data_IF_594193847571
#
_entry.id   IF_594193847571
#
_cell.length_a   1.000
_cell.length_b   1.000
_cell.length_c   1.000
_cell.angle_alpha   90.00
_cell.angle_beta   90.00
_cell.angle_gamma   90.00
#
_symmetry.space_group_name_H-M   'P 1'
#
loop_
_entity.id
_entity.type
_entity.pdbx_description
1 polymer ?
#
# COMPACT_ATOMS: atom_id res chain seq x y z
N UNK A 1 -29.71 -17.77 -12.01
CA UNK A 1 -28.16 -17.33 -11.07
C UNK A 1 -28.40 -16.23 -10.33
N UNK A 2 -28.73 -16.02 -9.47
CA UNK A 2 -29.07 -14.60 -8.80
C UNK A 2 -27.53 -14.06 -8.24
N UNK A 3 -26.92 -12.68 -8.67
CA UNK A 3 -25.73 -12.57 -8.89
C UNK A 3 -25.70 -11.82 -7.73
N UNK A 4 -24.58 -12.12 -6.55
CA UNK A 4 -24.21 -11.74 -5.38
C UNK A 4 -23.82 -10.19 -5.77
N UNK A 5 -25.27 -9.08 -5.77
CA UNK A 5 -24.01 -7.86 -5.96
C UNK A 5 -22.95 -7.62 -4.62
N UNK A 6 -21.52 -7.55 -4.90
CA UNK A 6 -20.95 -7.05 -3.98
C UNK A 6 -21.42 -6.01 -3.31
N UNK A 7 -21.25 -5.93 -1.61
CA UNK A 7 -22.09 -5.24 -1.42
C UNK A 7 -20.41 -3.99 -0.97
N UNK A 8 -20.91 -2.84 -0.28
CA UNK A 8 -19.95 -2.05 -0.43
C UNK A 8 -18.84 -2.19 0.74
N UNK A 9 -18.84 -2.83 1.48
CA UNK A 9 -17.86 -2.96 2.52
C UNK A 9 -16.61 -4.13 1.72
N UNK A 10 -17.60 -5.36 1.01
CA UNK A 10 -16.61 -6.34 0.72
C UNK A 10 -15.57 -5.33 -0.61
N UNK A 11 -16.48 -4.78 -1.64
CA UNK A 11 -15.80 -3.36 -2.56
C UNK A 11 -14.63 -2.62 -2.07
N UNK A 12 -14.40 -2.34 -0.54
CA UNK A 12 -13.74 -1.78 -0.21
C UNK A 12 -12.81 -2.18 0.22
N UNK A 13 -12.91 -3.74 1.05
CA UNK A 13 -12.29 -4.73 1.18
C UNK A 13 -11.06 -4.99 0.09
N UNK A 14 -11.75 -5.55 -0.87
CA UNK A 14 -10.86 -5.58 -2.13
C UNK A 14 -10.33 -4.64 -2.99
N UNK A 15 -10.24 -3.18 -3.05
CA UNK A 15 -10.06 -2.42 -3.27
C UNK A 15 -8.84 -2.28 -2.45
N UNK A 16 -9.19 -2.50 -1.17
CA UNK A 16 -7.75 -2.43 -0.36
C UNK A 16 -6.53 -3.22 -0.63
N UNK A 17 -6.84 -4.35 -0.45
CA UNK A 17 -5.89 -5.54 -1.21
C UNK A 17 -5.44 -5.13 -2.23
N UNK A 18 -6.22 -5.20 -3.23
CA UNK A 18 -5.70 -5.28 -4.70
C UNK A 18 -4.64 -3.58 -4.42
N UNK A 19 -5.01 -2.49 -4.11
CA UNK A 19 -3.13 -1.56 -3.50
C UNK A 19 -2.96 -2.27 -2.64
N UNK A 20 -2.73 -3.17 -1.99
CA UNK A 20 -1.71 -3.48 -0.89
C UNK A 20 -0.58 -5.02 -1.74
N UNK A 21 -1.31 -5.47 -2.69
CA UNK A 21 -0.23 -6.16 -3.66
C UNK A 21 0.02 -5.59 -4.37
N UNK A 22 -0.57 -4.53 -5.10
CA UNK A 22 0.18 -3.88 -6.19
C UNK A 22 1.30 -2.63 -5.75
N UNK A 23 1.57 -2.22 -4.29
CA UNK A 23 2.42 -1.62 -3.72
C UNK A 23 3.79 -2.58 -3.44
N UNK A 24 3.01 -4.48 -2.62
CA UNK A 24 4.36 -4.96 -2.41
C UNK A 24 4.59 -6.05 -4.04
N UNK A 25 4.05 -5.90 -5.03
CA UNK A 25 4.52 -6.23 -6.35
C UNK A 25 5.75 -4.96 -7.12
N UNK A 26 5.09 -3.41 -6.89
CA UNK A 26 6.32 -2.96 -7.06
C UNK A 26 7.75 -2.77 -5.85
N UNK A 27 7.48 -2.76 -5.03
CA UNK A 27 8.86 -2.81 -4.27
C UNK A 27 9.57 -4.00 -4.38
N UNK A 28 9.09 -5.54 -4.66
CA UNK A 28 9.78 -6.34 -5.09
C UNK A 28 10.54 -6.35 -6.97
N UNK A 29 9.86 -5.40 -7.19
CA UNK A 29 10.72 -5.21 -8.29
C UNK A 29 11.26 -3.73 -8.43
N UNK A 30 11.05 -2.87 -7.60
CA UNK A 30 12.01 -1.56 -7.32
C UNK A 30 13.24 -1.90 -7.03
N UNK A 31 14.24 -1.16 -8.23
CA UNK A 31 15.54 -0.86 -8.38
C UNK A 31 16.28 -0.28 -7.23
N UNK A 32 15.31 0.16 -6.03
CA UNK A 32 16.49 0.72 -4.82
C UNK A 32 15.97 0.22 -3.90
N UNK A 33 14.90 -0.46 -3.66
CA UNK A 33 14.64 -0.91 -2.44
C UNK A 33 15.52 -3.09 -3.02
N UNK A 34 15.84 -2.68 -4.45
CA UNK A 34 16.92 -4.05 -4.92
C UNK A 34 18.52 -4.03 -4.86
N UNK A 35 18.74 -2.50 -4.80
CA UNK A 35 19.89 -2.08 -4.49
C UNK A 35 20.66 -2.24 -2.88
N UNK A 36 19.59 -1.99 -1.96
CA UNK A 36 19.38 -1.42 -0.72
C UNK A 36 19.85 -3.07 -0.27
N UNK A 37 18.99 -4.27 -0.57
CA UNK A 37 18.97 -5.93 -0.13
C UNK A 37 20.69 -5.81 -0.75
N UNK A 38 20.67 -5.39 -1.65
CA UNK A 38 22.44 -5.77 -2.17
C UNK A 38 23.24 -5.12 -1.42
N UNK A 39 23.14 -4.14 -1.22
CA UNK A 39 24.49 -3.60 -0.50
C UNK A 39 24.58 -4.01 0.57
N UNK A 40 23.70 -4.48 1.33
CA UNK A 40 23.68 -4.49 2.88
C UNK A 40 23.28 -6.51 3.20
N UNK A 41 22.83 -6.70 2.44
CA UNK A 41 22.43 -8.37 2.72
C UNK A 41 21.10 -8.02 3.53
N UNK A 42 20.18 -6.77 2.70
CA UNK A 42 19.18 -6.96 3.78
C UNK A 42 17.86 -7.67 3.54
N UNK A 43 16.85 -7.47 4.25
CA UNK A 43 15.53 -8.18 3.91
C UNK A 43 14.51 -7.31 4.24
N UNK A 44 13.43 -7.18 3.35
CA UNK A 44 12.09 -6.01 3.20
C UNK A 44 10.93 -7.52 3.96
N UNK A 45 10.33 -6.63 5.14
CA UNK A 45 8.83 -7.27 5.58
C UNK A 45 7.66 -6.81 4.64
N UNK A 46 7.63 -7.45 3.86
CA UNK A 46 6.31 -7.00 2.84
C UNK A 46 4.73 -7.46 3.36
N UNK A 47 4.69 -7.89 4.35
CA UNK A 47 3.56 -8.72 5.43
C UNK A 47 2.92 -7.37 5.81
N UNK A 48 3.54 -6.29 5.91
CA UNK A 48 3.41 -4.98 6.79
C UNK A 48 2.94 -3.92 6.06
N UNK A 49 2.98 -3.99 4.70
CA UNK A 49 2.37 -2.81 3.69
C UNK A 49 0.96 -3.07 3.83
N UNK A 50 0.74 -1.60 4.22
CA UNK A 50 -0.77 -1.10 4.52
C UNK A 50 -1.07 0.03 4.30
N UNK A 51 -2.10 0.31 3.61
CA UNK A 51 -2.02 1.66 2.81
C UNK A 51 -2.81 2.58 3.61
N UNK A 52 -2.01 3.71 4.01
CA UNK A 52 -1.82 4.64 5.16
C UNK A 52 -3.42 5.32 4.96
N UNK A 53 -4.22 5.66 6.13
CA UNK A 53 -5.43 6.76 5.99
C UNK A 53 -4.85 7.53 5.11
N UNK A 54 -6.14 8.26 4.35
CA UNK A 54 -5.56 9.67 3.96
C UNK A 54 -6.02 10.89 4.78
N UNK A 55 -4.45 11.04 5.60
CA UNK A 55 -4.27 12.26 6.25
C UNK A 55 -4.66 13.16 5.42
N UNK A 56 -5.71 13.61 5.91
CA UNK A 56 -6.28 15.07 5.75
C UNK A 56 -4.90 16.22 5.88
N UNK A 57 -4.03 16.50 4.95
CA UNK A 57 -3.08 17.18 5.51
C UNK A 57 -3.59 18.98 5.50
N UNK A 58 -4.07 18.44 6.97
CA UNK A 58 -4.18 20.25 7.70
C UNK A 58 -2.53 20.54 7.74
N UNK A 59 -2.85 20.94 6.34
CA UNK A 59 -1.22 21.81 6.28
C UNK A 59 -1.34 23.42 6.85
N UNK A 60 -2.31 23.69 7.86
CA UNK A 60 -1.65 24.16 9.07
C UNK A 60 -0.60 24.55 9.18
N UNK A 61 0.21 25.36 8.11
CA UNK A 61 1.21 26.36 8.26
C UNK A 61 0.57 27.70 8.49
N UNK A 62 0.27 27.80 9.68
CA UNK A 62 0.36 28.96 10.47
C UNK A 62 1.53 29.23 11.01
N UNK A 63 2.07 30.64 10.71
CA UNK A 63 2.84 31.38 11.24
C UNK A 63 3.76 32.17 10.14
N UNK A 64 4.16 33.12 9.79
CA UNK A 64 3.68 34.51 10.57
C UNK A 64 3.53 35.75 9.77
#
# INVERSE_FOLDING_TARGET
MQGDAETPAQRRARLLEEKQQDAVASLRSDAGALALIEAFDASIELDSVEPLPASGGEQDSTSA
#
